data_IF_256643097705
#
_entry.id   IF_256643097705
#
_cell.length_a   1.000
_cell.length_b   1.000
_cell.length_c   1.000
_cell.angle_alpha   90.00
_cell.angle_beta   90.00
_cell.angle_gamma   90.00
#
_symmetry.space_group_name_H-M   'P 1'
#
loop_
_entity.id
_entity.type
_entity.pdbx_description
1 polymer ?
#
# COMPACT_ATOMS: atom_id res chain seq x y z
N UNK A 1 -16.02 54.90 -10.04
CA UNK A 1 -16.32 53.35 -9.84
C UNK A 1 -15.75 52.03 -10.20
N UNK A 2 -14.58 51.38 -9.98
CA UNK A 2 -14.07 50.54 -10.85
C UNK A 2 -14.46 49.20 -9.88
N UNK A 3 -15.57 48.64 -10.44
CA UNK A 3 -15.19 46.81 -9.75
C UNK A 3 -14.43 46.19 -9.95
N UNK A 4 -13.35 46.00 -9.02
CA UNK A 4 -12.51 45.04 -9.85
C UNK A 4 -12.85 43.48 -9.72
N UNK A 5 -12.61 42.90 -10.83
CA UNK A 5 -12.84 41.79 -10.82
C UNK A 5 -11.62 40.70 -9.96
N UNK A 6 -12.01 40.25 -9.11
CA UNK A 6 -10.83 39.51 -8.34
C UNK A 6 -11.00 37.43 -9.18
N UNK A 7 -10.04 37.55 -10.23
CA UNK A 7 -10.09 36.50 -10.38
C UNK A 7 -9.26 35.73 -9.03
N UNK A 8 -10.13 34.37 -8.91
CA UNK A 8 -9.83 33.42 -7.85
C UNK A 8 -8.83 32.20 -8.60
N UNK A 9 -8.10 32.21 -8.19
CA UNK A 9 -6.83 30.86 -8.73
C UNK A 9 -7.44 30.10 -8.67
N UNK A 10 -7.74 28.97 -10.33
CA UNK A 10 -8.36 27.61 -10.43
C UNK A 10 -6.90 26.96 -9.40
N UNK A 11 -7.26 26.31 -8.41
CA UNK A 11 -6.93 25.43 -7.64
C UNK A 11 -6.50 24.25 -8.63
N UNK A 12 -5.94 23.95 -9.50
CA UNK A 12 -5.36 22.58 -9.76
C UNK A 12 -5.27 20.97 -9.27
N UNK A 13 -6.39 21.08 -9.00
CA UNK A 13 -6.45 19.57 -8.27
C UNK A 13 -6.03 18.89 -8.57
N UNK A 14 -4.27 19.14 -7.78
CA UNK A 14 -3.13 18.05 -8.01
C UNK A 14 -4.33 16.77 -7.64
N UNK A 15 -4.65 15.94 -8.64
CA UNK A 15 -4.87 14.50 -8.42
C UNK A 15 -3.75 13.78 -7.40
N UNK A 16 -4.21 14.00 -6.42
CA UNK A 16 -3.74 13.20 -5.21
C UNK A 16 -3.28 11.93 -6.09
N UNK A 17 -2.46 11.23 -6.70
CA UNK A 17 -2.15 9.77 -7.37
C UNK A 17 -2.10 9.02 -6.73
N UNK A 18 -3.33 8.33 -6.18
CA UNK A 18 -3.68 7.04 -6.12
C UNK A 18 -2.18 6.24 -6.27
N UNK A 19 -0.81 6.16 -4.97
CA UNK A 19 0.14 5.61 -5.84
C UNK A 19 -0.02 3.79 -5.41
N UNK A 20 -0.99 3.62 -5.23
CA UNK A 20 -1.07 1.91 -5.53
C UNK A 20 -2.58 2.19 -6.24
N UNK A 21 -2.73 2.70 -7.20
CA UNK A 21 -4.54 2.72 -7.97
C UNK A 21 -4.59 1.35 -8.71
N UNK A 22 -3.07 0.93 -9.01
CA UNK A 22 -3.20 -0.14 -10.32
C UNK A 22 -3.66 -1.43 -9.72
N UNK A 23 -3.73 -1.17 -8.45
CA UNK A 23 -4.03 -2.85 -7.53
C UNK A 23 -5.73 -2.77 -6.91
N UNK A 24 -6.24 -3.11 -8.35
CA UNK A 24 -7.82 -3.34 -7.77
C UNK A 24 -8.64 -4.22 -7.22
N UNK A 25 -8.62 -4.05 -6.30
CA UNK A 25 -9.53 -5.39 -4.93
C UNK A 25 -11.23 -5.44 -5.28
N UNK A 26 -11.29 -6.64 -5.57
CA UNK A 26 -12.30 -7.11 -6.14
C UNK A 26 -13.67 -6.30 -4.55
N UNK A 27 -14.85 -5.67 -5.15
CA UNK A 27 -15.61 -5.33 -4.07
C UNK A 27 -16.59 -6.35 -3.54
N UNK A 28 -16.85 -7.58 -4.23
CA UNK A 28 -18.38 -8.07 -3.94
C UNK A 28 -18.07 -9.79 -3.25
N UNK A 29 -17.28 -9.22 -2.68
CA UNK A 29 -17.15 -10.37 -1.34
C UNK A 29 -16.11 -11.71 -2.27
N UNK A 30 -15.62 -11.35 -2.89
CA UNK A 30 -14.82 -12.14 -3.87
C UNK A 30 -13.20 -12.27 -3.48
N UNK A 31 -12.51 -11.91 -2.63
CA UNK A 31 -11.16 -11.32 -1.74
C UNK A 31 -10.36 -11.71 -2.45
N UNK A 32 -10.31 -11.10 -3.71
CA UNK A 32 -9.04 -11.26 -4.85
C UNK A 32 -8.57 -10.01 -5.34
N UNK A 33 -7.83 -9.71 -5.95
CA UNK A 33 -7.65 -8.24 -6.50
C UNK A 33 -7.07 -8.60 -7.65
N UNK A 34 -6.78 -7.76 -8.84
CA UNK A 34 -5.91 -7.76 -10.05
C UNK A 34 -4.89 -6.13 -9.84
N UNK A 35 -4.32 -6.26 -11.46
CA UNK A 35 -3.35 -5.22 -10.76
C UNK A 35 -3.42 -4.41 -12.69
N UNK A 36 -4.15 -3.46 -12.96
CA UNK A 36 -3.74 -2.98 -14.19
C UNK A 36 -2.91 -2.97 -15.27
N UNK A 37 -3.64 -3.66 -16.26
CA UNK A 37 -2.29 -4.26 -17.27
C UNK A 37 -2.03 -5.77 -17.11
N UNK A 38 -2.51 -5.98 -16.00
CA UNK A 38 -2.46 -7.62 -16.26
C UNK A 38 -4.02 -8.51 -15.88
N UNK A 39 -4.53 -9.14 -16.84
CA UNK A 39 -6.05 -10.11 -16.73
C UNK A 39 -5.94 -11.09 -15.75
N UNK A 40 -4.75 -11.30 -14.87
CA UNK A 40 -4.78 -12.20 -14.14
C UNK A 40 -6.03 -11.84 -13.15
N UNK A 41 -6.70 -12.69 -12.14
CA UNK A 41 -7.43 -12.28 -10.73
C UNK A 41 -7.06 -13.11 -9.67
N UNK A 42 -6.13 -12.78 -8.63
CA UNK A 42 -5.82 -13.74 -7.78
C UNK A 42 -6.50 -13.55 -6.84
N UNK A 43 -6.95 -14.79 -6.03
CA UNK A 43 -7.62 -14.73 -5.19
C UNK A 43 -6.89 -14.67 -3.44
N UNK A 44 -7.12 -14.41 -2.36
CA UNK A 44 -6.66 -14.07 -1.09
C UNK A 44 -7.50 -14.87 -0.11
N UNK A 45 -6.91 -15.29 1.25
CA UNK A 45 -7.53 -15.74 2.24
C UNK A 45 -7.87 -14.40 2.79
N UNK A 46 -8.33 -14.47 3.87
CA UNK A 46 -9.47 -13.63 4.58
C UNK A 46 -8.64 -12.52 4.97
N UNK A 47 -7.64 -13.00 5.52
CA UNK A 47 -6.74 -12.18 6.50
C UNK A 47 -5.57 -11.43 5.54
N UNK A 48 -5.35 -12.38 4.16
CA UNK A 48 -4.83 -11.86 2.97
C UNK A 48 -5.26 -10.47 2.91
N UNK A 49 -6.20 -10.64 1.70
CA UNK A 49 -7.13 -9.23 1.90
C UNK A 49 -7.35 -8.17 2.57
N UNK A 50 -7.82 -8.76 3.68
CA UNK A 50 -7.63 -7.65 4.78
C UNK A 50 -6.92 -6.62 4.86
N UNK A 51 -5.18 -7.42 5.14
CA UNK A 51 -4.08 -7.08 5.03
C UNK A 51 -3.69 -6.02 3.92
N UNK A 52 -4.16 -6.98 2.61
CA UNK A 52 -4.08 -5.84 1.42
C UNK A 52 -4.92 -4.40 1.54
N UNK A 53 -5.98 -4.44 1.64
CA UNK A 53 -7.14 -3.76 2.08
C UNK A 53 -6.09 -1.93 2.76
N UNK A 54 -5.93 -3.10 4.28
CA UNK A 54 -4.98 -1.53 5.16
C UNK A 54 -3.97 -1.18 4.48
N UNK A 55 -3.17 -1.99 3.95
CA UNK A 55 -1.83 -1.01 3.74
C UNK A 55 -1.97 -0.58 2.29
N UNK A 56 -2.76 -0.33 1.40
CA UNK A 56 -3.62 0.00 0.86
C UNK A 56 -4.21 1.48 0.87
N UNK A 57 -5.11 1.41 2.00
CA UNK A 57 -5.12 2.73 1.98
C UNK A 57 -4.85 3.51 3.13
N UNK A 58 -3.16 2.83 3.92
CA UNK A 58 -2.19 3.65 4.45
C UNK A 58 -1.24 4.33 3.25
N UNK A 59 -1.76 4.00 1.79
CA UNK A 59 -1.28 4.68 0.49
C UNK A 59 0.87 4.74 0.70
N UNK A 60 1.48 3.31 1.21
CA UNK A 60 2.54 3.45 1.37
C UNK A 60 3.12 3.64 2.32
N UNK A 61 2.40 4.06 3.68
CA UNK A 61 3.28 4.50 5.27
C UNK A 61 3.24 3.39 5.27
N UNK A 62 4.27 3.02 6.23
CA UNK A 62 4.60 2.32 7.33
C UNK A 62 2.82 1.83 8.10
N UNK A 63 2.43 0.33 8.25
CA UNK A 63 1.28 0.11 9.26
C UNK A 63 2.57 -0.51 10.19
N UNK A 64 2.10 -0.40 11.47
CA UNK A 64 2.74 -1.08 12.65
C UNK A 64 1.65 -2.59 13.24
N UNK A 65 2.38 -3.24 13.91
CA UNK A 65 2.15 -4.85 13.83
C UNK A 65 0.89 -4.86 14.60
N UNK A 66 0.76 -3.81 15.95
CA UNK A 66 0.01 -4.29 16.76
C UNK A 66 -1.57 -3.82 16.36
N UNK A 67 -1.78 -2.29 15.43
CA UNK A 67 -2.77 -1.63 14.42
C UNK A 67 -3.42 -2.99 13.45
N UNK A 68 -2.63 -3.76 12.61
CA UNK A 68 -2.65 -4.46 12.06
C UNK A 68 -3.40 -5.95 13.05
N UNK A 69 -2.85 -6.21 14.12
CA UNK A 69 -3.30 -7.44 14.67
C UNK A 69 -5.00 -6.81 15.54
N UNK A 70 -4.96 -5.87 16.07
CA UNK A 70 -5.75 -5.02 16.53
C UNK A 70 -7.12 -5.10 15.28
N UNK A 71 -6.81 -4.76 14.45
CA UNK A 71 -8.07 -4.60 12.78
C UNK A 71 -8.22 -6.17 12.66
N UNK A 72 -7.14 -7.12 13.02
CA UNK A 72 -7.41 -8.89 12.22
C UNK A 72 -8.24 -9.87 13.59
N UNK A 73 -8.19 -9.32 14.56
CA UNK A 73 -8.88 -9.99 16.16
C UNK A 73 -9.55 -9.69 16.86
N UNK A 74 -9.81 -7.49 16.92
CA UNK A 74 -10.01 -6.74 18.09
C UNK A 74 -8.70 -6.22 19.31
N UNK A 75 -9.59 -5.88 20.25
CA UNK A 75 -8.52 -5.43 21.33
C UNK A 75 -8.28 -6.91 21.77
N UNK A 76 -7.17 -7.10 22.04
CA UNK A 76 -6.21 -8.06 22.70
C UNK A 76 -6.96 -8.68 23.98
N UNK A 77 -7.26 -9.17 24.55
CA UNK A 77 -7.68 -9.47 25.43
C UNK A 77 -6.89 -10.67 26.45
N UNK A 78 -5.71 -10.96 25.36
CA UNK A 78 -4.92 -12.62 26.09
C UNK A 78 -3.36 -12.24 25.38
N UNK A 79 -2.61 -13.02 26.10
CA UNK A 79 -0.90 -12.46 26.18
C UNK A 79 -0.33 -13.66 24.67
N UNK A 80 -1.19 -14.16 23.49
CA UNK A 80 -0.76 -14.87 22.77
C UNK A 80 0.25 -13.95 21.73
N UNK A 81 1.37 -14.19 21.11
CA UNK A 81 2.16 -13.05 20.12
C UNK A 81 1.52 -13.65 19.38
N UNK A 82 0.83 -12.76 18.40
CA UNK A 82 -0.16 -13.31 17.36
C UNK A 82 1.09 -12.19 15.99
N UNK A 83 2.17 -11.95 16.26
CA UNK A 83 3.13 -11.48 15.43
C UNK A 83 3.82 -12.44 14.27
N UNK A 84 3.84 -13.82 14.81
CA UNK A 84 4.14 -14.79 13.69
C UNK A 84 3.31 -15.06 12.54
N UNK A 85 1.77 -14.87 12.97
CA UNK A 85 0.97 -15.26 12.44
C UNK A 85 0.93 -14.16 11.06
N UNK A 86 0.79 -12.60 11.85
CA UNK A 86 1.28 -11.74 10.79
C UNK A 86 1.83 -11.79 9.67
N UNK A 87 3.35 -12.29 10.03
CA UNK A 87 4.34 -12.63 9.33
C UNK A 87 4.12 -13.44 8.17
N UNK A 88 3.77 -13.88 8.54
CA UNK A 88 3.13 -15.46 8.08
C UNK A 88 2.33 -15.07 6.92
N UNK A 89 1.01 -13.92 7.05
CA UNK A 89 0.15 -13.72 6.30
C UNK A 89 0.66 -12.60 5.06
N UNK A 90 2.30 -11.92 5.40
CA UNK A 90 2.45 -10.92 4.50
C UNK A 90 3.29 -11.78 3.77
N UNK A 91 3.95 -12.76 4.39
CA UNK A 91 4.81 -13.49 3.20
C UNK A 91 3.97 -14.13 2.10
N UNK A 92 3.01 -14.71 2.58
CA UNK A 92 2.24 -15.25 1.51
C UNK A 92 1.53 -14.26 0.62
N UNK A 93 1.13 -13.12 0.91
CA UNK A 93 0.53 -11.82 0.47
C UNK A 93 1.70 -11.09 -0.66
N UNK A 94 2.66 -11.17 -0.17
CA UNK A 94 3.82 -10.88 -0.82
C UNK A 94 4.69 -11.52 -1.88
N UNK A 95 4.27 -12.83 -2.10
CA UNK A 95 4.24 -14.15 -3.37
C UNK A 95 3.39 -13.70 -4.40
N UNK A 96 2.10 -13.49 -3.95
CA UNK A 96 1.19 -13.21 -4.52
C UNK A 96 1.36 -11.90 -5.39
N UNK A 97 1.60 -10.86 -4.65
CA UNK A 97 1.59 -9.56 -5.27
C UNK A 97 2.82 -9.47 -5.96
N UNK A 98 4.26 -10.09 -6.10
CA UNK A 98 5.38 -10.77 -6.63
C UNK A 98 5.16 -11.14 -8.30
N UNK A 99 4.45 -12.31 -7.69
CA UNK A 99 3.74 -12.98 -9.30
C UNK A 99 2.88 -12.24 -10.00
N UNK A 100 1.92 -11.49 -9.49
CA UNK A 100 1.13 -10.77 -10.39
C UNK A 100 1.64 -9.62 -10.98
N UNK A 101 2.40 -8.46 -10.19
CA UNK A 101 3.19 -7.75 -10.72
C UNK A 101 4.35 -7.57 -11.29
N UNK A 102 5.07 -8.73 -11.43
CA UNK A 102 6.31 -8.83 -11.87
C UNK A 102 7.67 -8.71 -11.31
N UNK A 103 7.12 -8.55 -9.61
CA UNK A 103 7.89 -7.87 -9.03
C UNK A 103 8.04 -6.42 -8.70
N UNK A 104 7.32 -5.81 -9.30
CA UNK A 104 6.69 -4.44 -9.08
C UNK A 104 6.01 -3.83 -7.83
N UNK A 105 4.77 -4.12 -7.39
CA UNK A 105 4.53 -4.56 -5.89
C UNK A 105 5.19 -5.52 -5.01
N UNK A 106 4.91 -4.70 -3.67
CA UNK A 106 5.61 -5.67 -2.94
C UNK A 106 5.17 -5.06 -1.08
N UNK A 107 5.43 -5.74 -0.37
CA UNK A 107 5.21 -5.16 1.02
C UNK A 107 7.05 -6.06 1.98
N UNK A 108 7.13 -4.33 2.05
CA UNK A 108 8.66 -4.32 2.95
C UNK A 108 8.18 -4.29 4.64
N UNK A 109 9.16 -4.67 5.39
CA UNK A 109 9.19 -4.99 6.86
C UNK A 109 10.49 -4.20 7.46
N UNK A 110 10.68 -2.75 7.91
CA UNK A 110 11.88 -2.54 7.92
C UNK A 110 12.66 -3.21 9.29
N UNK A 111 12.15 -4.11 10.19
CA UNK A 111 12.51 -4.93 10.87
C UNK A 111 11.14 -5.49 11.71
N UNK A 112 11.41 -6.32 12.78
CA UNK A 112 10.38 -7.32 13.41
C UNK A 112 9.91 -6.35 14.16
N UNK A 113 8.39 -6.82 14.36
CA UNK A 113 7.56 -5.69 15.27
C UNK A 113 7.28 -4.41 14.69
N UNK A 114 7.75 -3.70 14.02
CA UNK A 114 7.98 -2.29 13.01
C UNK A 114 6.66 -2.00 12.30
N UNK A 115 6.04 -3.61 11.63
CA UNK A 115 4.94 -3.18 10.99
C UNK A 115 5.29 -3.43 9.29
N UNK A 116 4.54 -3.39 8.41
CA UNK A 116 4.44 -3.86 6.95
C UNK A 116 3.89 -2.17 6.14
N UNK A 117 4.48 -1.81 5.08
CA UNK A 117 4.56 -1.14 4.10
C UNK A 117 4.19 -1.58 2.69
N UNK A 118 3.24 -1.11 2.08
CA UNK A 118 3.31 -1.39 0.31
C UNK A 118 4.03 -0.89 -0.37
N UNK A 119 4.93 -1.52 -1.00
CA UNK A 119 6.07 -0.46 -1.68
C UNK A 119 5.87 -0.64 -3.59
N UNK A 120 6.26 0.56 -4.16
CA UNK A 120 5.89 0.18 -5.48
C UNK A 120 8.05 0.44 -5.93
N UNK A 121 8.20 -0.52 -6.65
CA UNK A 121 9.69 -0.84 -6.87
C UNK A 121 10.05 -0.02 -7.76
N UNK A 122 9.52 0.83 -9.13
CA UNK A 122 9.21 1.62 -10.28
C UNK A 122 9.19 2.76 -9.52
N UNK A 123 8.34 3.49 -8.71
CA UNK A 123 8.19 4.68 -8.04
C UNK A 123 9.70 5.15 -7.08
N UNK A 124 10.30 3.87 -6.68
CA UNK A 124 11.48 4.09 -5.28
C UNK A 124 12.52 4.49 -6.11
N UNK A 125 12.73 3.68 -7.27
CA UNK A 125 14.14 3.75 -8.63
C UNK A 125 13.97 5.48 -8.99
N UNK A 126 12.50 6.07 -9.58
CA UNK A 126 12.45 7.37 -9.58
C UNK A 126 12.78 8.56 -8.67
N UNK A 127 12.41 7.93 -6.80
CA UNK A 127 12.83 8.79 -6.63
C UNK A 127 14.21 8.80 -6.13
N UNK A 128 15.12 7.89 -6.42
CA UNK A 128 16.58 8.07 -5.92
C UNK A 128 17.35 7.96 -6.67
N UNK A 129 16.75 8.29 -8.10
CA UNK A 129 17.54 9.03 -8.91
C UNK A 129 17.86 10.03 -9.52
N UNK A 130 16.93 10.94 -8.54
CA UNK A 130 16.56 12.58 -8.90
C UNK A 130 17.72 13.12 -7.88
N UNK A 131 17.49 12.34 -6.52
CA UNK A 131 18.58 12.86 -5.36
C UNK A 131 20.17 12.85 -5.86
N UNK A 132 20.43 11.82 -7.05
CA UNK A 132 21.97 11.62 -7.26
C UNK A 132 22.53 13.09 -8.08
N UNK A 133 21.67 13.38 -8.76
CA UNK A 133 21.80 14.41 -9.64
C UNK A 133 21.98 15.97 -9.12
N UNK A 134 21.77 16.47 -7.83
CA UNK A 134 22.34 17.33 -7.20
C UNK A 134 23.39 17.80 -6.53
N UNK A 135 24.87 17.38 -7.07
CA UNK A 135 25.82 17.42 -6.31
C UNK A 135 26.95 17.68 -7.39
N UNK A 136 27.03 18.51 -8.30
CA UNK A 136 28.07 19.11 -9.06
C UNK A 136 27.32 20.41 -9.82
N UNK A 137 28.13 21.24 -8.75
CA UNK A 137 28.03 22.66 -9.20
C UNK A 137 29.58 23.09 -8.09
#
# INVERSE_FOLDING_TARGET
MNMSSESFPSRSSESIENPFGEIRLAQDNKRSFSIEGNSEVIHLAPQEFRLLMILKKARGTLVDTDSIESFFYGEQEGDLPLSDVVNTIASRLRLKLQVASSGRFGIYTPGPKLGYQLTDTQRTELKSTVTRRGKHF
#
